data_IF_132961379082
#
_entry.id   IF_132961379082
#
_cell.length_a   1.000
_cell.length_b   1.000
_cell.length_c   1.000
_cell.angle_alpha   90.00
_cell.angle_beta   90.00
_cell.angle_gamma   90.00
#
_symmetry.space_group_name_H-M   'P 1'
#
loop_
_entity.id
_entity.type
_entity.pdbx_description
1 polymer ?
#
# COMPACT_ATOMS: atom_id res chain seq x y z
N UNK A 1 21.89 -31.60 78.91
CA UNK A 1 21.48 -30.40 77.92
C UNK A 1 21.24 -29.31 78.85
N UNK A 2 21.46 -28.48 79.69
CA UNK A 2 21.58 -27.34 80.38
C UNK A 2 20.65 -26.49 80.34
N UNK A 3 19.65 -26.13 81.32
CA UNK A 3 18.16 -25.24 81.06
C UNK A 3 18.72 -24.12 79.70
N UNK A 4 19.71 -23.67 80.64
CA UNK A 4 20.05 -22.04 80.00
C UNK A 4 20.83 -22.38 78.09
N UNK A 5 21.26 -23.83 77.88
CA UNK A 5 21.38 -24.23 76.35
C UNK A 5 20.03 -24.21 75.64
N UNK A 6 18.98 -25.02 76.15
CA UNK A 6 17.66 -24.80 75.72
C UNK A 6 17.21 -23.03 75.33
N UNK A 7 17.22 -22.39 76.24
CA UNK A 7 16.76 -21.02 76.61
C UNK A 7 17.81 -20.32 75.28
N UNK A 8 19.13 -20.57 74.98
CA UNK A 8 19.90 -20.07 73.48
C UNK A 8 19.38 -20.29 72.68
N UNK A 9 19.01 -21.99 72.40
CA UNK A 9 18.57 -22.36 71.19
C UNK A 9 17.55 -21.63 70.84
N UNK A 10 16.18 -21.91 71.80
CA UNK A 10 14.58 -21.43 71.82
C UNK A 10 14.83 -19.40 71.48
N UNK A 11 15.85 -19.18 71.87
CA UNK A 11 15.87 -17.49 71.69
C UNK A 11 16.42 -17.11 70.46
N UNK A 12 17.74 -18.00 69.78
CA UNK A 12 17.98 -17.80 68.47
C UNK A 12 17.01 -18.59 67.37
N UNK A 13 16.27 -19.38 67.64
CA UNK A 13 15.16 -19.81 66.76
C UNK A 13 14.22 -18.88 66.61
N UNK A 14 13.34 -17.98 67.39
CA UNK A 14 12.64 -16.94 67.47
C UNK A 14 13.43 -16.23 66.73
N UNK A 15 14.90 -15.57 66.91
CA UNK A 15 15.23 -14.07 66.26
C UNK A 15 15.17 -14.79 64.59
N UNK A 16 15.56 -16.08 64.69
CA UNK A 16 15.62 -16.72 62.86
C UNK A 16 14.09 -16.36 62.06
N UNK A 17 13.22 -16.54 62.92
CA UNK A 17 12.03 -16.53 62.03
C UNK A 17 11.14 -14.99 62.25
N UNK A 18 11.82 -13.94 62.60
CA UNK A 18 11.83 -12.66 61.99
C UNK A 18 12.05 -12.01 60.74
N UNK A 19 13.27 -12.77 60.06
CA UNK A 19 14.05 -12.40 59.19
C UNK A 19 13.53 -12.81 57.60
N UNK A 20 12.10 -13.53 57.68
CA UNK A 20 11.48 -14.40 56.67
C UNK A 20 10.26 -13.90 56.41
N UNK A 21 9.77 -12.76 57.57
CA UNK A 21 8.60 -12.40 57.55
C UNK A 21 7.96 -11.22 56.71
N UNK A 22 8.92 -10.52 55.49
CA UNK A 22 8.43 -9.65 55.09
C UNK A 22 9.50 -9.89 53.51
N UNK A 23 8.82 -10.44 52.73
CA UNK A 23 8.86 -10.53 51.06
C UNK A 23 7.71 -9.92 50.76
N UNK A 24 7.90 -8.56 50.02
CA UNK A 24 6.58 -7.44 49.76
C UNK A 24 5.33 -9.05 48.96
N UNK A 25 4.74 -8.68 48.93
CA UNK A 25 3.70 -10.03 48.52
C UNK A 25 3.44 -8.71 47.33
N UNK A 26 3.94 -9.37 46.11
CA UNK A 26 3.70 -8.53 44.74
C UNK A 26 2.00 -8.38 45.28
N UNK A 27 1.29 -6.89 44.72
CA UNK A 27 -0.34 -6.46 44.87
C UNK A 27 -0.68 -7.62 43.30
N UNK A 28 -1.21 -8.00 44.12
CA UNK A 28 -2.51 -8.42 42.41
C UNK A 28 -2.60 -7.97 41.81
N UNK A 29 -1.89 -7.66 40.27
CA UNK A 29 -2.64 -6.78 39.13
C UNK A 29 -3.65 -7.64 38.66
N UNK A 30 -4.21 -6.79 37.95
CA UNK A 30 -5.21 -7.29 36.96
C UNK A 30 -5.73 -8.63 36.86
N UNK A 31 -6.69 -8.47 37.98
CA UNK A 31 -7.84 -9.43 38.72
C UNK A 31 -9.22 -9.47 38.16
N UNK A 32 -9.85 -8.97 37.44
CA UNK A 32 -11.04 -8.93 36.70
C UNK A 32 -10.81 -9.91 35.36
N UNK A 33 -12.05 -10.37 35.18
CA UNK A 33 -12.05 -11.15 33.54
C UNK A 33 -11.56 -10.00 32.68
N UNK A 34 -12.22 -8.79 32.59
CA UNK A 34 -11.60 -7.83 31.40
C UNK A 34 -10.68 -7.33 31.91
N UNK A 35 -9.43 -7.19 33.22
CA UNK A 35 -8.36 -6.90 33.40
C UNK A 35 -7.41 -7.87 33.25
N UNK A 36 -6.93 -8.48 32.32
CA UNK A 36 -6.04 -9.42 32.06
C UNK A 36 -5.46 -9.39 30.49
N UNK A 37 -4.00 -10.01 30.87
CA UNK A 37 -2.94 -9.37 29.88
C UNK A 37 -3.95 -9.33 27.93
N UNK A 38 -4.22 -10.88 27.64
CA UNK A 38 -5.17 -11.50 26.45
C UNK A 38 -5.78 -10.21 26.02
N UNK A 39 -7.08 -9.66 26.68
CA UNK A 39 -8.09 -9.39 26.79
C UNK A 39 -7.57 -7.75 26.41
N UNK A 40 -6.33 -7.35 27.21
CA UNK A 40 -5.66 -5.95 26.85
C UNK A 40 -4.92 -6.04 25.35
N UNK A 41 -4.36 -7.03 25.07
CA UNK A 41 -3.71 -7.17 23.92
C UNK A 41 -4.55 -7.44 22.64
N UNK A 42 -5.95 -8.44 23.22
CA UNK A 42 -7.07 -8.17 21.80
C UNK A 42 -7.32 -6.52 21.92
N UNK A 43 -7.81 -6.15 22.51
CA UNK A 43 -7.74 -4.90 22.57
C UNK A 43 -7.11 -3.70 21.78
N UNK A 44 -5.76 -3.97 21.87
CA UNK A 44 -4.35 -2.97 21.65
C UNK A 44 -4.75 -3.46 19.82
N UNK A 45 -4.97 -4.90 19.79
CA UNK A 45 -4.54 -5.04 17.98
C UNK A 45 -5.84 -4.41 17.52
N UNK A 46 -7.51 -4.32 18.25
CA UNK A 46 -8.35 -4.07 17.55
C UNK A 46 -8.29 -2.41 17.38
N UNK A 47 -7.62 -1.73 18.30
CA UNK A 47 -7.22 -0.49 18.22
C UNK A 47 -6.00 -0.04 17.23
N UNK A 48 -4.99 -1.18 16.59
CA UNK A 48 -4.02 -0.84 15.76
C UNK A 48 -4.86 -1.33 14.49
N UNK A 49 -5.66 -2.01 13.96
CA UNK A 49 -6.83 -2.06 13.34
C UNK A 49 -8.09 -0.60 12.25
N UNK A 50 -7.67 0.25 13.91
CA UNK A 50 -8.47 1.13 13.85
C UNK A 50 -7.71 2.26 13.75
N UNK A 51 -6.38 2.40 13.56
CA UNK A 51 -5.19 3.43 13.43
C UNK A 51 -5.14 4.00 14.44
N UNK A 52 -5.30 3.54 15.72
CA UNK A 52 -5.92 4.44 17.07
C UNK A 52 -4.26 3.88 17.75
N UNK A 53 -2.98 4.34 17.66
CA UNK A 53 -2.04 4.18 17.88
C UNK A 53 -1.62 4.15 19.57
N UNK A 54 -2.49 5.45 20.17
CA UNK A 54 -1.88 5.83 21.04
C UNK A 54 -2.54 4.77 22.50
N UNK A 55 -3.79 4.78 22.01
CA UNK A 55 -4.58 3.45 22.54
C UNK A 55 -4.10 2.38 22.73
N UNK A 56 -3.66 1.48 20.93
CA UNK A 56 -3.36 0.08 21.04
C UNK A 56 -1.62 0.34 22.21
N UNK A 57 -1.35 1.70 22.06
CA UNK A 57 0.36 1.27 23.24
C UNK A 57 -0.52 0.97 24.34
N UNK A 58 -1.09 1.82 25.09
CA UNK A 58 -2.09 2.19 26.85
C UNK A 58 -2.26 0.78 26.89
N UNK A 59 -2.88 -0.20 25.86
CA UNK A 59 -3.46 -1.40 25.71
C UNK A 59 -2.36 -2.44 26.02
N UNK A 60 -1.24 -2.06 25.23
CA UNK A 60 -0.15 -3.55 25.49
C UNK A 60 0.64 -3.11 26.50
N UNK A 61 1.07 -1.88 26.85
CA UNK A 61 1.38 -1.53 28.11
C UNK A 61 0.40 -1.64 29.24
N UNK A 62 -0.67 -1.89 29.48
CA UNK A 62 -1.46 -2.36 30.45
C UNK A 62 -1.04 -4.31 30.69
N UNK A 63 -1.13 -4.98 29.37
CA UNK A 63 -0.85 -6.06 29.70
C UNK A 63 0.31 -6.55 29.65
N UNK A 64 1.57 -5.82 29.76
CA UNK A 64 3.16 -5.90 29.70
C UNK A 64 2.53 -5.73 31.39
N UNK A 65 1.88 -4.79 31.73
CA UNK A 65 1.62 -4.63 33.68
C UNK A 65 1.07 -5.65 34.52
N UNK A 66 0.33 -6.53 34.05
CA UNK A 66 -0.86 -7.40 34.12
C UNK A 66 0.63 -8.66 33.86
N UNK A 67 0.98 -9.23 33.33
CA UNK A 67 2.10 -9.77 33.00
C UNK A 67 3.45 -9.54 32.17
N UNK A 68 4.65 -9.59 32.95
CA UNK A 68 5.55 -8.72 32.34
C UNK A 68 6.59 -9.76 31.39
N UNK A 69 6.64 -11.05 31.19
CA UNK A 69 6.63 -12.01 29.95
C UNK A 69 5.56 -12.59 29.61
N UNK A 70 4.31 -11.81 29.22
CA UNK A 70 3.39 -11.92 28.00
C UNK A 70 4.22 -11.47 26.42
N UNK A 71 4.82 -12.77 25.47
CA UNK A 71 5.26 -12.24 24.47
C UNK A 71 4.33 -11.40 23.85
N UNK A 72 3.01 -11.96 23.20
CA UNK A 72 2.65 -11.09 22.45
C UNK A 72 2.03 -9.67 22.39
N UNK A 73 2.15 -8.99 24.09
CA UNK A 73 1.98 -7.74 24.27
C UNK A 73 3.68 -7.05 23.46
N UNK A 74 4.78 -7.56 23.85
CA UNK A 74 5.59 -6.88 23.05
C UNK A 74 5.63 -7.13 21.57
N UNK A 75 5.06 -8.51 21.04
CA UNK A 75 4.50 -7.66 19.80
C UNK A 75 3.92 -6.83 19.05
N UNK A 76 2.81 -6.92 19.89
CA UNK A 76 1.92 -5.40 19.69
C UNK A 76 2.27 -4.03 19.74
N UNK A 77 3.90 -4.07 21.17
CA UNK A 77 4.20 -2.81 21.27
C UNK A 77 5.36 -2.81 20.22
N UNK A 78 6.14 -3.65 19.47
CA UNK A 78 6.94 -3.57 18.24
C UNK A 78 6.46 -2.98 17.14
N UNK A 79 5.20 -3.30 16.72
CA UNK A 79 4.30 -2.67 15.71
C UNK A 79 3.60 -1.06 15.94
N UNK A 80 3.23 -0.81 16.98
CA UNK A 80 2.87 0.51 17.63
C UNK A 80 3.97 1.12 17.41
N UNK A 81 5.39 0.80 17.58
CA UNK A 81 6.47 1.56 17.68
C UNK A 81 7.04 1.78 16.54
N UNK A 82 6.72 0.64 15.48
CA UNK A 82 7.11 1.16 14.03
C UNK A 82 6.18 1.80 13.07
N UNK A 83 4.87 1.56 13.61
CA UNK A 83 3.57 3.06 12.92
C UNK A 83 4.05 4.10 13.65
N UNK A 84 4.93 4.11 14.79
CA UNK A 84 5.53 5.86 14.97
C UNK A 84 6.55 6.41 14.00
N UNK A 85 7.36 5.16 14.21
CA UNK A 85 8.61 5.74 13.89
C UNK A 85 8.52 5.80 11.81
N UNK A 86 7.48 5.01 11.18
CA UNK A 86 6.62 5.51 9.92
C UNK A 86 6.24 6.70 9.75
N UNK A 87 6.05 7.38 10.69
CA UNK A 87 4.93 8.67 10.97
C UNK A 87 5.92 9.79 11.26
N UNK A 88 7.06 9.56 11.73
CA UNK A 88 7.84 10.58 12.11
C UNK A 88 8.84 11.30 11.14
N UNK A 89 8.91 12.34 10.85
CA UNK A 89 9.61 13.38 9.99
C UNK A 89 11.25 13.46 10.02
N UNK A 90 11.50 13.98 11.65
CA UNK A 90 12.59 13.91 11.84
C UNK A 90 13.81 12.39 11.92
N UNK A 91 14.47 12.90 11.39
CA UNK A 91 15.45 11.63 11.09
C UNK A 91 15.93 10.87 12.24
N UNK A 92 16.50 11.65 13.46
CA UNK A 92 16.90 11.61 14.74
C UNK A 92 15.72 10.36 15.34
N UNK A 93 14.50 10.95 15.35
CA UNK A 93 13.55 10.69 16.39
C UNK A 93 12.69 9.43 15.52
N UNK A 94 12.97 9.53 14.51
CA UNK A 94 12.87 8.17 13.76
C UNK A 94 13.97 6.99 13.63
N UNK A 95 15.19 7.44 13.98
CA UNK A 95 15.81 6.34 14.47
C UNK A 95 15.79 5.65 15.69
N UNK A 96 15.02 6.45 16.67
CA UNK A 96 14.78 5.61 18.06
C UNK A 96 14.17 5.27 18.05
N UNK A 97 12.52 5.65 17.58
CA UNK A 97 11.71 4.83 17.68
C UNK A 97 12.02 3.36 16.65
N UNK A 98 12.55 3.45 15.87
CA UNK A 98 13.16 2.39 14.84
C UNK A 98 13.79 1.20 16.06
N UNK A 99 14.76 2.05 16.73
CA UNK A 99 15.32 0.97 17.48
C UNK A 99 14.73 0.76 18.50
N UNK A 100 13.69 1.03 19.34
CA UNK A 100 12.48 0.81 19.85
C UNK A 100 11.95 -0.67 19.46
N UNK A 101 11.18 -0.10 18.32
CA UNK A 101 10.33 -1.44 17.74
C UNK A 101 10.96 -2.79 17.71
N UNK A 102 12.54 -2.45 17.47
CA UNK A 102 13.25 -3.63 17.13
C UNK A 102 13.48 -4.38 18.49
N UNK A 103 13.57 -3.34 19.37
CA UNK A 103 13.90 -3.75 20.83
C UNK A 103 12.85 -4.64 21.34
N UNK A 104 11.63 -4.39 20.91
CA UNK A 104 10.27 -4.75 21.52
C UNK A 104 9.84 -6.02 20.96
N UNK A 105 10.30 -6.09 19.68
CA UNK A 105 9.99 -7.13 18.86
C UNK A 105 10.98 -8.96 19.16
N UNK A 106 12.45 -7.81 19.78
CA UNK A 106 14.09 -8.89 20.35
C UNK A 106 12.98 -9.98 21.21
N UNK A 107 12.34 -8.67 22.17
CA UNK A 107 11.93 -9.08 23.42
C UNK A 107 11.02 -9.74 23.59
N UNK A 108 9.58 -9.87 22.40
CA UNK A 108 9.21 -10.83 22.39
C UNK A 108 9.37 -12.15 21.56
N UNK A 109 10.49 -12.39 20.70
CA UNK A 109 11.56 -13.31 20.84
C UNK A 109 11.76 -14.42 21.72
N UNK A 110 12.10 -13.73 22.65
CA UNK A 110 12.99 -14.03 24.00
C UNK A 110 11.97 -14.72 24.60
N UNK A 111 10.63 -14.00 24.68
CA UNK A 111 9.34 -14.30 25.63
C UNK A 111 8.72 -15.34 25.04
N UNK A 112 8.99 -15.93 23.63
CA UNK A 112 8.02 -16.48 22.88
C UNK A 112 8.25 -17.72 23.27
N UNK A 113 7.49 -18.45 24.08
CA UNK A 113 7.82 -20.07 24.47
C UNK A 113 6.51 -20.78 23.77
N UNK A 114 5.62 -20.01 23.10
CA UNK A 114 4.74 -21.62 22.43
C UNK A 114 4.40 -21.34 21.62
N UNK A 115 4.57 -22.23 20.51
CA UNK A 115 4.03 -22.61 18.89
C UNK A 115 3.48 -20.76 18.73
N UNK A 116 2.35 -20.73 19.66
CA UNK A 116 1.09 -19.28 19.32
C UNK A 116 1.72 -18.29 19.42
N UNK A 117 3.05 -18.10 20.59
CA UNK A 117 3.63 -16.78 20.94
C UNK A 117 4.58 -16.80 19.79
N UNK A 118 5.66 -17.76 19.22
CA UNK A 118 6.53 -17.86 18.54
C UNK A 118 5.39 -17.02 16.82
N UNK A 119 4.44 -17.79 16.78
CA UNK A 119 3.57 -17.45 15.49
C UNK A 119 2.65 -15.90 16.03
N UNK A 120 2.88 -15.03 16.48
CA UNK A 120 2.55 -13.90 16.95
C UNK A 120 3.73 -13.41 16.61
N UNK A 121 4.43 -13.80 17.26
CA UNK A 121 5.96 -12.73 17.29
C UNK A 121 6.80 -12.57 15.68
N UNK A 122 6.53 -13.61 15.06
CA UNK A 122 6.86 -13.66 13.82
C UNK A 122 5.98 -12.89 12.60
N UNK A 123 4.78 -13.10 13.03
CA UNK A 123 4.09 -12.22 12.21
C UNK A 123 4.32 -10.86 12.53
N UNK A 124 4.05 -10.06 13.82
CA UNK A 124 4.72 -8.90 14.12
C UNK A 124 6.23 -8.61 13.23
N UNK A 125 7.50 -9.74 13.35
CA UNK A 125 8.63 -9.33 12.67
C UNK A 125 7.98 -9.10 11.44
N UNK A 126 7.55 -9.99 10.26
CA UNK A 126 6.70 -9.39 9.20
C UNK A 126 6.06 -7.57 8.69
N UNK A 127 5.13 -7.28 10.01
CA UNK A 127 4.69 -6.33 9.90
C UNK A 127 5.36 -5.20 10.13
N UNK A 128 6.46 -5.43 11.44
CA UNK A 128 7.45 -4.55 12.06
C UNK A 128 8.59 -4.04 10.60
N UNK A 129 8.88 -4.86 10.00
CA UNK A 129 9.86 -5.16 8.95
C UNK A 129 9.15 -4.79 7.70
N UNK A 130 8.12 -4.64 7.31
CA UNK A 130 7.44 -4.05 6.18
C UNK A 130 7.06 -2.25 6.60
N UNK A 131 6.48 -2.18 7.87
CA UNK A 131 6.82 -0.73 8.36
C UNK A 131 7.57 -0.08 8.58
N UNK A 132 8.72 -0.23 8.99
CA UNK A 132 10.20 -0.01 8.82
C UNK A 132 10.86 -0.06 7.77
N UNK A 133 10.94 -0.55 6.77
CA UNK A 133 11.62 -0.68 5.54
C UNK A 133 13.32 -0.41 5.66
N UNK A 134 13.83 -1.07 7.10
CA UNK A 134 14.98 -1.12 7.05
C UNK A 134 15.75 -1.54 5.98
N UNK A 135 17.59 -1.58 6.51
CA UNK A 135 17.98 -2.62 5.32
C UNK A 135 17.71 -3.84 5.53
N UNK A 136 17.50 -5.01 4.46
CA UNK A 136 16.99 -6.58 3.85
C UNK A 136 15.83 -6.50 4.68
N UNK A 137 14.93 -5.60 4.76
CA UNK A 137 13.28 -5.85 5.84
C UNK A 137 12.74 -6.59 5.14
N UNK A 138 12.10 -6.84 3.36
CA UNK A 138 11.97 -7.91 2.74
C UNK A 138 12.38 -9.31 3.22
N UNK A 139 13.53 -9.75 2.87
CA UNK A 139 14.60 -10.98 3.27
C UNK A 139 13.82 -11.41 4.42
N UNK A 140 14.27 -10.30 5.79
CA UNK A 140 13.63 -10.65 7.19
C UNK A 140 12.19 -11.11 7.14
N UNK A 141 11.22 -10.59 6.36
CA UNK A 141 10.06 -10.68 6.47
C UNK A 141 9.85 -12.15 5.77
N UNK A 142 10.33 -12.45 4.90
CA UNK A 142 10.32 -13.85 4.25
C UNK A 142 11.36 -14.72 5.21
N UNK A 143 11.79 -14.50 5.72
CA UNK A 143 12.83 -15.59 7.13
C UNK A 143 11.86 -15.43 8.20
N UNK A 144 11.22 -14.64 8.68
CA UNK A 144 10.23 -15.05 9.83
C UNK A 144 8.49 -15.77 9.24
N UNK A 145 8.66 -15.34 7.76
CA UNK A 145 7.24 -16.07 7.30
C UNK A 145 7.59 -17.57 6.99
N UNK A 146 8.99 -18.01 6.83
CA UNK A 146 9.67 -18.83 6.33
C UNK A 146 9.66 -20.06 7.92
N UNK A 147 10.08 -19.14 9.02
CA UNK A 147 9.86 -20.16 10.54
C UNK A 147 8.22 -20.52 10.71
N UNK A 148 7.54 -19.11 10.39
CA UNK A 148 6.15 -19.44 10.78
C UNK A 148 5.69 -20.96 10.20
N UNK A 149 5.87 -21.08 8.55
CA UNK A 149 5.59 -22.69 8.07
C UNK A 149 6.01 -23.62 8.63
N UNK A 150 7.17 -23.34 9.74
CA UNK A 150 7.36 -24.67 10.59
C UNK A 150 7.26 -25.26 11.68
N UNK A 151 6.18 -23.89 11.71
CA UNK A 151 5.24 -24.24 13.26
C UNK A 151 4.39 -25.10 13.62
N UNK A 152 4.16 -26.07 14.42
CA UNK A 152 3.13 -26.78 14.85
C UNK A 152 2.35 -26.36 15.82
N UNK A 153 0.89 -25.16 14.97
CA UNK A 153 0.16 -24.71 15.72
C UNK A 153 -1.42 -25.22 15.94
N UNK A 154 -2.20 -24.94 17.17
CA UNK A 154 -3.09 -24.82 17.54
C UNK A 154 -3.92 -24.10 17.11
N UNK A 155 -4.39 -23.48 15.75
CA UNK A 155 -4.71 -22.18 15.26
C UNK A 155 -6.09 -21.47 16.06
N UNK A 156 -6.76 -22.44 17.34
CA UNK A 156 -7.55 -22.21 17.99
C UNK A 156 -7.28 -21.20 19.05
N UNK A 157 -6.00 -21.48 19.66
CA UNK A 157 -5.04 -20.33 20.80
C UNK A 157 -5.19 -19.36 20.25
N UNK A 158 -5.18 -18.67 18.64
CA UNK A 158 -4.36 -17.13 18.35
C UNK A 158 -5.88 -16.33 18.69
N UNK A 159 -5.35 -15.58 19.41
CA UNK A 159 -6.03 -14.49 20.17
C UNK A 159 -6.65 -13.83 19.37
N UNK A 160 -5.85 -13.14 18.52
CA UNK A 160 -5.96 -11.84 17.56
C UNK A 160 -5.99 -12.47 16.00
N UNK A 161 -4.89 -13.32 15.68
CA UNK A 161 -4.93 -14.07 14.47
C UNK A 161 -5.69 -14.68 13.75
N UNK A 162 -6.16 -15.38 14.46
CA UNK A 162 -7.36 -16.70 14.42
C UNK A 162 -7.75 -17.20 13.11
N UNK A 163 -5.76 -17.45 12.59
CA UNK A 163 -5.67 -18.32 11.61
C UNK A 163 -4.26 -18.17 11.22
N UNK A 164 -3.76 -19.27 10.46
CA UNK A 164 -2.10 -18.92 9.19
C UNK A 164 -2.32 -18.25 8.47
N UNK A 165 -3.32 -18.27 8.44
CA UNK A 165 -3.45 -17.53 7.10
C UNK A 165 -3.41 -16.06 7.39
N UNK A 166 -3.73 -15.56 8.08
CA UNK A 166 -3.27 -14.14 8.50
C UNK A 166 -1.56 -14.06 8.44
N UNK A 167 -0.58 -14.77 8.41
CA UNK A 167 1.15 -14.87 7.97
C UNK A 167 0.80 -14.25 6.34
N UNK A 168 -0.08 -15.09 5.48
CA UNK A 168 0.23 -15.48 4.29
C UNK A 168 -0.57 -13.46 3.79
N UNK A 169 -1.53 -13.31 4.32
CA UNK A 169 -1.89 -11.57 3.89
C UNK A 169 -0.79 -10.55 4.51
N UNK A 170 -0.78 -10.93 4.78
CA UNK A 170 0.89 -9.32 5.80
C UNK A 170 2.22 -9.81 5.25
N UNK A 171 2.52 -11.03 4.65
CA UNK A 171 3.48 -11.26 3.50
C UNK A 171 2.89 -10.73 1.97
N UNK A 172 1.73 -10.82 1.67
CA UNK A 172 1.10 -10.56 0.36
C UNK A 172 1.29 -8.78 0.60
N UNK A 173 1.11 -8.27 2.27
CA UNK A 173 1.28 -6.69 2.30
C UNK A 173 3.03 -6.25 1.78
N UNK A 174 3.74 -7.51 2.39
CA UNK A 174 4.90 -6.93 2.16
C UNK A 174 5.81 -6.84 0.95
N UNK A 175 5.38 -8.27 0.11
CA UNK A 175 5.33 -7.90 -1.49
C UNK A 175 4.65 -6.95 -2.06
N UNK A 176 3.77 -6.42 -2.02
CA UNK A 176 2.82 -5.45 -2.32
C UNK A 176 3.99 -3.90 -2.13
N UNK A 177 4.64 -3.77 -1.00
CA UNK A 177 5.29 -2.79 -0.60
C UNK A 177 6.74 -2.46 -1.07
N UNK A 178 6.80 -4.20 -1.54
CA UNK A 178 8.21 -3.81 -2.41
C UNK A 178 7.99 -4.14 -3.69
N UNK A 179 7.22 -3.97 -4.24
CA UNK A 179 6.33 -3.54 -5.71
C UNK A 179 6.93 -5.14 -6.69
N UNK A 180 6.53 -6.35 -5.40
CA UNK A 180 6.67 -7.82 -6.21
C UNK A 180 5.18 -8.04 -6.21
N UNK A 181 4.32 -7.47 -7.46
CA UNK A 181 2.92 -7.94 -7.81
C UNK A 181 2.78 -9.15 -7.78
N UNK A 182 3.31 -9.96 -8.29
CA UNK A 182 2.74 -11.54 -8.56
C UNK A 182 3.50 -12.18 -7.26
N UNK A 183 4.03 -11.92 -6.70
CA UNK A 183 4.48 -12.52 -5.22
C UNK A 183 3.24 -12.00 -4.34
N UNK A 184 2.99 -10.98 -3.96
CA UNK A 184 2.26 -10.49 -3.36
C UNK A 184 0.72 -10.97 -4.22
N UNK A 185 0.07 -10.82 -5.12
CA UNK A 185 -1.10 -11.79 -5.68
C UNK A 185 -1.08 -13.15 -5.21
N UNK A 186 -0.20 -14.00 -5.15
CA UNK A 186 -0.17 -15.23 -5.17
C UNK A 186 -0.47 -15.92 -3.58
N UNK A 187 0.39 -14.87 -2.66
CA UNK A 187 -0.31 -14.51 -1.18
C UNK A 187 -1.77 -14.35 -0.87
N UNK A 188 -1.94 -13.38 -1.06
CA UNK A 188 -3.60 -12.99 -1.31
C UNK A 188 -4.30 -13.98 -1.92
N UNK A 189 -3.39 -14.77 -3.27
CA UNK A 189 -4.59 -15.84 -3.34
C UNK A 189 -4.44 -16.98 -2.61
N UNK A 190 -3.46 -17.22 -1.50
CA UNK A 190 -2.58 -18.49 -0.73
C UNK A 190 -4.55 -18.22 0.35
N UNK A 191 -4.63 -17.32 1.09
CA UNK A 191 -5.32 -16.85 2.12
C UNK A 191 -6.70 -17.02 1.68
N UNK A 192 -7.32 -17.08 0.39
CA UNK A 192 -8.66 -17.08 -0.49
C UNK A 192 -8.80 -19.01 -0.69
N UNK A 193 -7.35 -19.43 -0.28
CA UNK A 193 -7.80 -21.28 -0.88
C UNK A 193 -7.71 -21.43 0.53
N UNK A 194 -7.58 -20.66 1.77
CA UNK A 194 -7.63 -21.79 2.86
C UNK A 194 -8.62 -22.22 3.20
N UNK A 195 -8.93 -23.18 4.17
CA UNK A 195 -9.71 -24.44 3.92
C UNK A 195 -10.93 -23.60 5.07
N UNK A 196 -10.98 -22.37 5.62
CA UNK A 196 -12.09 -21.73 6.23
C UNK A 196 -11.93 -20.24 5.88
N UNK A 197 -13.04 -19.90 5.84
CA UNK A 197 -13.60 -18.47 5.25
C UNK A 197 -13.09 -17.91 7.68
N UNK A 198 -12.54 -16.97 7.08
CA UNK A 198 -11.46 -16.24 8.29
C UNK A 198 -11.73 -14.85 8.03
N UNK A 199 -11.42 -14.27 9.52
CA UNK A 199 -10.87 -12.69 9.69
C UNK A 199 -10.12 -12.26 8.59
N UNK A 200 -9.32 -12.73 7.50
CA UNK A 200 -8.55 -12.06 7.28
C UNK A 200 -9.08 -11.92 5.00
N UNK A 201 -9.82 -13.02 4.83
CA UNK A 201 -10.64 -13.54 3.99
C UNK A 201 -10.77 -12.01 2.79
N UNK A 202 -11.69 -11.12 3.56
CA UNK A 202 -12.63 -9.64 2.49
C UNK A 202 -11.06 -8.88 2.57
N UNK A 203 -10.48 -8.58 3.80
CA UNK A 203 -8.47 -8.15 3.42
C UNK A 203 -8.20 -8.66 2.12
N UNK A 204 -7.77 -9.61 2.39
CA UNK A 204 -7.03 -10.00 0.89
C UNK A 204 -7.51 -10.50 -0.15
N UNK A 205 -9.37 -10.44 0.20
CA UNK A 205 -10.00 -10.23 -2.06
C UNK A 205 -10.11 -9.07 -2.36
N UNK A 206 -9.83 -8.08 -1.63
CA UNK A 206 -9.64 -6.83 -2.02
C UNK A 206 -8.38 -6.25 -2.47
N UNK A 207 -7.21 -6.84 -1.49
CA UNK A 207 -6.25 -6.55 -2.11
C UNK A 207 -5.11 -7.58 -3.48
N UNK A 208 -5.64 -8.59 -3.81
CA UNK A 208 -5.88 -9.56 -4.37
C UNK A 208 -6.44 -9.06 -5.76
N UNK A 209 -7.87 -8.20 -5.67
CA UNK A 209 -8.06 -7.76 -6.62
C UNK A 209 -7.29 -6.24 -7.20
N UNK A 210 -7.03 -5.89 -6.55
CA UNK A 210 -6.37 -4.92 -6.76
C UNK A 210 -4.69 -4.77 -7.22
N UNK A 211 -3.82 -5.99 -6.80
CA UNK A 211 -3.08 -6.30 -7.16
C UNK A 211 -3.11 -7.13 -8.60
N UNK A 212 -4.07 -8.07 -8.36
CA UNK A 212 -4.11 -8.87 -9.74
C UNK A 212 -4.26 -7.49 -11.11
N UNK A 213 -4.77 -6.64 -10.87
CA UNK A 213 -5.47 -5.74 -12.03
C UNK A 213 -4.36 -5.31 -12.78
N UNK A 214 -3.40 -4.62 -11.13
CA UNK A 214 -1.70 -4.32 -11.80
C UNK A 214 -1.16 -5.49 -12.58
N UNK A 215 -0.66 -7.05 -11.96
CA UNK A 215 -0.36 -7.65 -12.60
C UNK A 215 -0.72 -7.87 -14.00
N UNK A 216 -2.15 -7.67 -14.81
CA UNK A 216 -2.92 -7.42 -15.97
C UNK A 216 -1.99 -6.62 -16.79
N UNK A 217 -2.38 -5.72 -15.66
CA UNK A 217 -1.37 -4.25 -16.47
C UNK A 217 -0.14 -4.08 -17.00
N UNK A 218 0.47 -4.90 -16.36
CA UNK A 218 2.07 -5.20 -17.10
C UNK A 218 2.19 -6.00 -17.97
N UNK A 219 1.18 -7.24 -17.71
CA UNK A 219 1.18 -8.09 -18.59
C UNK A 219 1.59 -8.34 -20.17
N UNK A 220 2.59 -8.49 -20.79
CA UNK A 220 3.42 -8.12 -21.81
C UNK A 220 4.14 -7.01 -22.18
N UNK A 221 4.05 -6.07 -21.22
CA UNK A 221 5.40 -4.84 -21.06
C UNK A 221 6.03 -4.86 -20.60
N UNK A 222 7.37 -4.35 -20.58
CA UNK A 222 8.47 -4.09 -19.54
C UNK A 222 8.01 -3.07 -18.85
N UNK A 223 8.23 -2.77 -17.47
CA UNK A 223 7.32 -1.34 -17.14
C UNK A 223 8.61 -0.91 -15.60
N UNK A 224 9.41 -0.18 -15.83
CA UNK A 224 10.22 0.35 -14.64
C UNK A 224 9.64 0.75 -13.47
N UNK A 225 10.62 1.25 -12.31
CA UNK A 225 10.23 1.39 -11.38
C UNK A 225 9.58 2.18 -11.40
N UNK A 226 9.52 3.47 -11.57
CA UNK A 226 8.39 4.40 -11.81
C UNK A 226 7.24 4.14 -11.85
N UNK A 227 6.81 3.28 -12.99
CA UNK A 227 6.06 3.03 -13.82
C UNK A 227 5.17 1.63 -12.76
N UNK A 228 6.05 0.99 -11.70
CA UNK A 228 5.48 0.46 -10.67
C UNK A 228 5.31 1.29 -9.78
N UNK A 229 5.31 2.08 -9.06
CA UNK A 229 5.28 2.99 -8.04
C UNK A 229 4.03 4.05 -8.53
N UNK A 230 3.42 4.07 -9.62
CA UNK A 230 2.80 4.88 -10.28
C UNK A 230 1.25 3.82 -9.97
N UNK A 231 2.04 2.51 -10.56
CA UNK A 231 1.05 1.00 -10.18
C UNK A 231 0.02 0.98 -9.23
N UNK A 232 0.67 1.32 -8.03
CA UNK A 232 0.23 1.21 -6.71
C UNK A 232 -0.82 2.42 -6.04
N UNK A 233 -1.04 3.03 -7.55
CA UNK A 233 -1.64 4.99 -6.73
C UNK A 233 -3.27 4.49 -6.84
N UNK A 234 -4.12 5.02 -6.03
CA UNK A 234 -5.16 4.50 -5.98
C UNK A 234 -6.03 5.96 -6.95
N UNK A 235 -4.91 6.95 -7.34
CA UNK A 235 -5.35 8.00 -8.10
C UNK A 235 -4.07 8.89 -8.50
N UNK A 236 -3.73 8.62 -10.15
CA UNK A 236 -2.39 9.44 -10.71
C UNK A 236 -2.55 10.66 -10.94
N UNK A 237 -1.71 11.63 -11.27
CA UNK A 237 -1.36 12.46 -11.36
C UNK A 237 -1.55 13.20 -12.62
N UNK A 238 -1.18 14.68 -13.07
CA UNK A 238 -1.10 14.59 -14.88
C UNK A 238 0.47 14.38 -14.84
N UNK A 239 1.63 14.45 -13.82
CA UNK A 239 2.95 14.17 -13.93
C UNK A 239 3.12 12.64 -14.03
N UNK A 240 1.81 11.89 -13.34
CA UNK A 240 2.08 10.52 -13.46
C UNK A 240 1.71 10.25 -15.05
N UNK A 241 1.14 10.40 -15.27
CA UNK A 241 0.53 10.34 -16.93
C UNK A 241 1.57 10.95 -17.81
N UNK A 242 2.36 12.24 -17.74
CA UNK A 242 3.57 11.98 -17.69
C UNK A 242 4.91 11.42 -18.18
N UNK A 243 4.95 10.90 -17.04
CA UNK A 243 5.86 9.77 -16.75
C UNK A 243 5.75 8.38 -17.76
N UNK A 244 4.33 7.90 -17.58
CA UNK A 244 4.05 6.77 -18.13
C UNK A 244 4.71 6.84 -19.92
N UNK A 245 3.97 7.74 -20.05
CA UNK A 245 3.79 8.40 -21.60
C UNK A 245 5.13 8.35 -22.24
N UNK A 246 6.05 9.01 -21.61
CA UNK A 246 7.08 9.10 -22.05
C UNK A 246 8.08 8.07 -21.55
N UNK A 247 8.51 7.57 -20.35
CA UNK A 247 9.25 6.53 -19.66
C UNK A 247 8.89 5.18 -20.09
N UNK A 248 7.66 4.95 -20.06
CA UNK A 248 7.32 3.22 -20.59
C UNK A 248 6.14 3.16 -22.15
N UNK A 249 6.30 4.13 -22.53
CA UNK A 249 5.41 3.72 -24.05
C UNK A 249 6.27 4.67 -25.16
N UNK A 250 7.51 5.26 -24.42
CA UNK A 250 8.56 6.31 -25.72
C UNK A 250 7.22 7.18 -26.27
N UNK A 251 6.44 7.68 -26.17
CA UNK A 251 5.72 8.40 -27.22
C UNK A 251 6.26 9.46 -27.96
N UNK A 252 7.27 10.04 -27.59
CA UNK A 252 8.26 11.28 -27.86
C UNK A 252 8.61 10.39 -29.81
N UNK A 253 9.27 9.57 -29.08
CA UNK A 253 9.94 8.63 -30.19
C UNK A 253 9.33 8.32 -30.87
N UNK A 254 8.29 7.62 -30.61
CA UNK A 254 7.20 7.70 -31.64
C UNK A 254 6.14 8.54 -32.38
N UNK A 255 6.19 9.40 -31.99
CA UNK A 255 5.47 11.21 -33.02
C UNK A 255 7.12 11.95 -33.31
N UNK A 256 8.25 11.49 -32.98
CA UNK A 256 8.99 11.75 -33.85
C UNK A 256 9.44 11.14 -34.83
N UNK A 257 9.42 9.77 -35.33
CA UNK A 257 9.68 8.56 -35.57
C UNK A 257 10.01 9.48 -37.42
N UNK A 258 8.79 9.55 -38.18
CA UNK A 258 8.73 10.45 -39.27
C UNK A 258 9.26 11.48 -39.62
N UNK A 259 9.42 12.28 -38.57
CA UNK A 259 10.16 14.06 -38.76
C UNK A 259 11.70 14.29 -38.57
N UNK A 260 12.31 14.99 -39.87
CA UNK A 260 13.52 14.81 -39.53
C UNK A 260 14.12 15.40 -38.42
N UNK A 261 15.82 15.39 -38.45
CA UNK A 261 16.58 15.98 -36.79
C UNK A 261 16.27 17.06 -37.11
N UNK A 262 16.46 18.11 -38.17
CA UNK A 262 16.71 19.52 -38.12
C UNK A 262 15.02 20.25 -38.05
N UNK A 263 13.79 19.66 -38.29
CA UNK A 263 12.32 19.77 -37.87
C UNK A 263 12.29 19.56 -36.29
N UNK A 264 13.01 18.59 -35.56
CA UNK A 264 12.53 18.15 -34.51
C UNK A 264 13.44 19.10 -33.63
N UNK A 265 14.61 19.46 -33.92
CA UNK A 265 15.36 20.36 -32.66
C UNK A 265 14.55 21.65 -32.97
N UNK A 266 13.49 22.00 -33.61
CA UNK A 266 12.86 23.64 -33.49
C UNK A 266 11.47 22.70 -32.79
N UNK A 267 11.07 21.54 -32.87
CA UNK A 267 10.35 21.90 -31.68
C UNK A 267 10.41 21.72 -30.42
N UNK A 268 10.22 23.05 -30.06
CA UNK A 268 10.79 23.47 -28.29
C UNK A 268 9.01 23.52 -27.83
N UNK A 269 8.74 23.57 -26.15
CA UNK A 269 7.66 23.94 -25.79
C UNK A 269 7.65 25.11 -25.67
N UNK A 270 6.47 25.97 -25.77
CA UNK A 270 6.33 27.22 -25.88
C UNK A 270 6.70 27.62 -24.85
N UNK A 271 6.64 27.29 -23.27
CA UNK A 271 7.30 27.72 -22.52
C UNK A 271 7.70 26.70 -21.47
N UNK A 272 7.99 27.29 -20.72
CA UNK A 272 7.91 26.79 -19.10
C UNK A 272 7.20 26.93 -17.95
N UNK A 273 6.29 25.90 -17.49
CA UNK A 273 5.29 26.36 -16.92
C UNK A 273 6.19 26.26 -15.13
N UNK A 274 6.15 27.61 -14.52
CA UNK A 274 6.44 28.01 -13.41
C UNK A 274 6.25 26.73 -11.83
N UNK A 275 5.37 26.24 -11.68
CA UNK A 275 4.72 25.30 -11.16
C UNK A 275 6.21 23.76 -11.68
N UNK A 276 6.83 23.23 -12.07
CA UNK A 276 7.19 22.54 -12.54
C UNK A 276 8.53 22.45 -12.46
N UNK A 277 9.19 23.94 -12.05
CA UNK A 277 10.46 23.99 -11.97
C UNK A 277 11.37 23.09 -11.08
N UNK A 278 10.99 22.96 -10.23
CA UNK A 278 11.29 21.58 -9.08
C UNK A 278 10.79 20.54 -9.23
N UNK A 279 10.18 20.06 -10.23
CA UNK A 279 9.05 19.09 -10.07
C UNK A 279 9.80 17.66 -10.58
N UNK A 280 9.65 16.42 -9.78
CA UNK A 280 10.77 15.78 -10.32
C UNK A 280 10.31 14.87 -11.74
N UNK A 281 8.92 15.37 -11.94
CA UNK A 281 8.33 14.82 -13.44
C UNK A 281 9.14 16.19 -14.61
N UNK A 282 9.68 16.67 -14.48
CA UNK A 282 9.65 18.32 -14.94
C UNK A 282 10.43 17.66 -16.27
N UNK A 283 11.23 17.19 -17.04
CA UNK A 283 11.66 16.68 -18.86
C UNK A 283 10.39 16.14 -19.35
N UNK A 284 9.78 14.71 -18.65
CA UNK A 284 9.25 14.22 -19.41
C UNK A 284 7.26 15.25 -19.52
N UNK A 285 6.83 16.20 -18.83
CA UNK A 285 6.31 17.07 -18.74
C UNK A 285 6.48 17.79 -20.11
N UNK A 286 7.96 18.62 -19.94
CA UNK A 286 8.27 19.43 -20.96
C UNK A 286 8.26 18.53 -22.21
N UNK A 287 8.53 17.49 -22.30
CA UNK A 287 8.58 16.85 -23.44
C UNK A 287 7.26 16.10 -24.09
N UNK A 288 6.11 16.16 -22.94
CA UNK A 288 5.04 15.97 -23.85
C UNK A 288 4.30 17.07 -23.87
N UNK A 289 4.10 18.62 -23.39
CA UNK A 289 3.78 19.59 -24.15
C UNK A 289 4.41 19.84 -25.42
N UNK A 290 5.20 19.66 -25.73
CA UNK A 290 6.03 19.52 -27.39
C UNK A 290 5.44 18.75 -28.28
N UNK A 291 4.45 17.98 -27.94
CA UNK A 291 3.92 17.82 -28.67
C UNK A 291 1.74 17.83 -28.94
N UNK A 292 1.68 18.82 -28.19
CA UNK A 292 0.32 19.62 -27.83
C UNK A 292 -1.09 18.46 -27.69
N UNK A 293 -0.66 18.04 -26.69
CA UNK A 293 -1.49 16.91 -26.79
C UNK A 293 -2.56 17.43 -26.06
N UNK A 294 -4.02 16.84 -26.14
CA UNK A 294 -5.00 17.73 -25.41
C UNK A 294 -5.14 17.04 -23.84
N UNK A 295 -5.29 18.13 -22.78
CA UNK A 295 -5.54 17.57 -21.46
C UNK A 295 -3.91 17.89 -20.45
N UNK A 296 -2.56 17.90 -21.52
CA UNK A 296 -1.21 18.38 -21.29
C UNK A 296 -0.94 19.78 -21.53
N UNK A 297 -1.98 20.25 -21.38
CA UNK A 297 -1.63 21.89 -21.64
C UNK A 297 -1.78 22.55 -20.22
N UNK A 298 -1.12 23.83 -20.19
CA UNK A 298 -0.97 24.37 -19.62
C UNK A 298 -1.51 26.31 -19.25
N UNK A 299 -3.21 25.52 -18.82
CA UNK A 299 -4.15 26.48 -18.68
C UNK A 299 -3.52 27.57 -17.76
N UNK A 300 -4.43 28.94 -18.00
CA UNK A 300 -4.36 30.04 -16.74
C UNK A 300 -4.49 29.63 -15.59
N UNK A 301 -4.33 29.84 -14.55
CA UNK A 301 -4.47 29.78 -13.36
C UNK A 301 -5.73 31.56 -13.16
N UNK A 302 -6.60 30.75 -12.19
CA UNK A 302 -7.64 31.42 -12.32
C UNK A 302 -7.22 33.03 -11.24
N UNK A 303 -6.61 32.64 -10.41
CA UNK A 303 -5.60 33.34 -9.27
C UNK A 303 -5.00 34.63 -9.94
N UNK A 304 -3.79 33.59 -10.16
CA UNK A 304 -2.20 34.36 -10.55
C UNK A 304 -2.28 34.67 -12.02
N UNK A 305 -3.38 34.12 -12.89
CA UNK A 305 -3.70 34.25 -14.66
C UNK A 305 -2.38 33.90 -15.10
N UNK A 306 -1.35 33.36 -14.35
CA UNK A 306 -0.10 32.64 -14.91
C UNK A 306 -0.37 31.05 -15.77
N UNK A 307 -0.06 30.64 -16.85
CA UNK A 307 -0.48 29.70 -17.43
C UNK A 307 0.39 28.33 -16.66
N UNK A 308 -0.37 27.56 -16.00
CA UNK A 308 0.43 26.47 -15.14
C UNK A 308 -0.21 25.03 -15.47
N UNK A 309 0.89 24.46 -15.48
CA UNK A 309 0.59 22.60 -15.66
C UNK A 309 -0.32 22.04 -14.84
N UNK A 310 -0.03 22.26 -13.46
CA UNK A 310 -0.68 21.66 -12.61
C UNK A 310 -0.41 20.13 -12.12
N UNK A 311 0.84 19.96 -12.08
CA UNK A 311 1.46 18.67 -12.33
C UNK A 311 0.59 17.84 -11.05
N UNK A 312 0.43 18.06 -9.96
CA UNK A 312 0.11 17.27 -9.27
C UNK A 312 -1.58 17.00 -8.91
N UNK A 313 -2.07 17.72 -10.22
CA UNK A 313 -4.01 17.33 -10.27
C UNK A 313 -4.23 16.03 -10.53
N UNK A 314 -4.97 15.37 -9.56
CA UNK A 314 -5.59 14.28 -9.74
C UNK A 314 -6.34 14.07 -11.06
N UNK A 315 -6.29 13.21 -12.13
CA UNK A 315 -6.83 13.05 -13.48
C UNK A 315 -7.94 12.40 -13.34
N UNK A 316 -9.37 12.76 -13.61
CA UNK A 316 -10.36 12.23 -13.69
C UNK A 316 -10.02 11.25 -15.05
N UNK A 317 -11.57 10.20 -15.00
CA UNK A 317 -11.46 9.64 -16.14
C UNK A 317 -12.12 10.07 -17.55
N UNK A 318 -12.69 11.36 -17.31
CA UNK A 318 -13.19 11.98 -18.56
C UNK A 318 -12.09 12.82 -18.71
N UNK A 319 -11.20 13.44 -18.10
CA UNK A 319 -9.89 13.90 -18.61
C UNK A 319 -8.86 12.86 -19.56
N UNK A 320 -8.94 11.87 -18.82
CA UNK A 320 -7.98 10.58 -19.52
C UNK A 320 -8.65 10.15 -20.90
N UNK A 321 -9.71 10.51 -20.88
CA UNK A 321 -10.20 9.71 -22.01
C UNK A 321 -10.35 11.04 -23.31
N UNK A 322 -10.07 11.58 -22.67
CA UNK A 322 -10.01 12.89 -23.84
C UNK A 322 -8.21 13.16 -24.72
N UNK A 323 -7.14 12.77 -23.18
CA UNK A 323 -6.60 12.48 -23.44
C UNK A 323 -5.90 11.21 -24.51
N UNK A 324 -5.99 10.65 -24.28
CA UNK A 324 -6.30 8.96 -24.81
C UNK A 324 -6.55 9.16 -26.43
N UNK A 325 -8.36 9.97 -26.60
CA UNK A 325 -8.34 9.82 -27.82
C UNK A 325 -7.01 10.66 -28.94
N UNK A 326 -6.76 11.69 -28.15
CA UNK A 326 -5.74 12.60 -29.05
C UNK A 326 -4.26 11.77 -29.16
N UNK A 327 -4.05 11.17 -28.45
CA UNK A 327 -2.95 10.23 -28.59
C UNK A 327 -3.12 9.28 -29.61
N UNK A 328 -3.88 8.93 -29.26
CA UNK A 328 -4.77 7.52 -30.44
C UNK A 328 -4.91 8.58 -31.73
N UNK A 329 -5.44 9.41 -31.86
CA UNK A 329 -5.29 10.32 -33.28
C UNK A 329 -3.93 10.22 -33.86
N UNK A 330 -3.15 10.78 -33.28
CA UNK A 330 -1.62 10.75 -33.61
C UNK A 330 -1.00 9.60 -33.59
N UNK A 331 -1.08 8.35 -32.86
CA UNK A 331 -0.83 7.82 -33.24
C UNK A 331 -0.83 6.78 -34.36
N UNK A 332 -2.24 6.52 -34.86
CA UNK A 332 -3.28 5.90 -35.95
C UNK A 332 -3.04 7.34 -37.73
N UNK A 333 -3.07 8.41 -37.05
CA UNK A 333 -3.07 9.03 -37.95
C UNK A 333 -4.19 9.28 -39.04
N UNK A 334 -5.17 8.92 -38.32
CA UNK A 334 -6.49 9.28 -38.76
C UNK A 334 -7.49 10.22 -37.77
N UNK A 335 -7.55 11.67 -38.22
CA UNK A 335 -8.65 12.49 -37.78
C UNK A 335 -10.07 11.89 -37.84
N UNK A 336 -10.68 11.21 -38.45
CA UNK A 336 -12.17 10.52 -38.72
C UNK A 336 -12.15 9.87 -37.14
N UNK A 337 -11.29 9.76 -36.28
CA UNK A 337 -11.66 8.89 -34.76
C UNK A 337 -12.19 9.84 -34.09
N UNK A 338 -11.64 11.15 -34.27
CA UNK A 338 -12.29 12.55 -33.60
C UNK A 338 -13.94 12.68 -33.58
N UNK A 339 -14.29 12.08 -34.86
CA UNK A 339 -15.61 12.62 -34.67
C UNK A 339 -16.50 11.60 -35.02
N UNK A 340 -16.22 10.08 -34.92
CA UNK A 340 -16.85 8.45 -35.51
C UNK A 340 -17.75 8.43 -34.96
N UNK A 341 -18.45 8.92 -33.72
CA UNK A 341 -19.50 8.65 -32.82
C UNK A 341 -20.49 9.84 -33.28
N UNK A 342 -20.00 11.34 -33.56
CA UNK A 342 -20.78 12.57 -33.59
C UNK A 342 -22.06 12.16 -33.55
N UNK A 343 -22.60 11.46 -34.77
CA UNK A 343 -24.06 10.99 -35.13
C UNK A 343 -25.02 10.42 -34.61
N UNK A 344 -24.10 9.59 -32.99
CA UNK A 344 -24.98 8.67 -32.44
C UNK A 344 -25.93 9.72 -31.29
N UNK A 345 -27.41 9.53 -31.67
CA UNK A 345 -28.09 10.26 -31.06
C UNK A 345 -28.62 9.84 -29.48
N UNK A 346 -28.24 8.93 -29.27
CA UNK A 346 -28.18 7.77 -27.86
C UNK A 346 -26.99 6.98 -27.32
N UNK A 347 -27.01 7.44 -26.28
CA UNK A 347 -25.48 6.96 -25.06
C UNK A 347 -25.73 5.72 -25.07
N UNK A 348 -24.69 5.17 -24.92
CA UNK A 348 -24.49 3.68 -24.78
C UNK A 348 -24.04 3.11 -23.57
N UNK A 349 -24.11 4.31 -22.64
CA UNK A 349 -23.62 4.34 -20.95
C UNK A 349 -24.53 5.45 -20.31
N UNK A 350 -24.91 4.58 -19.36
CA UNK A 350 -26.22 5.32 -18.35
C UNK A 350 -25.77 7.02 -17.99
N UNK A 351 -24.35 7.35 -17.77
CA UNK A 351 -23.80 8.44 -17.03
C UNK A 351 -23.42 9.30 -18.27
N UNK A 352 -23.27 9.19 -19.51
CA UNK A 352 -22.31 9.86 -20.57
C UNK A 352 -23.79 10.29 -21.37
N UNK A 353 -23.86 11.65 -21.33
CA UNK A 353 -25.20 12.35 -22.50
C UNK A 353 -24.00 12.42 -23.85
N UNK A 354 -24.89 11.88 -25.14
CA UNK A 354 -24.02 12.11 -26.05
C UNK A 354 -23.74 13.32 -26.73
N UNK A 355 -24.54 13.60 -26.99
CA UNK A 355 -24.46 15.53 -26.93
C UNK A 355 -22.90 15.77 -26.55
N UNK A 356 -22.47 15.89 -25.93
CA UNK A 356 -21.52 16.26 -24.91
C UNK A 356 -20.37 16.28 -25.07
N UNK A 357 -19.09 17.33 -25.68
CA UNK A 357 -17.98 17.36 -25.79
C UNK A 357 -17.14 16.39 -25.59
N UNK A 358 -17.01 15.40 -24.53
CA UNK A 358 -16.30 14.18 -23.81
C UNK A 358 -17.05 12.61 -24.85
N UNK A 359 -17.85 12.77 -25.43
CA UNK A 359 -19.36 11.82 -25.76
C UNK A 359 -18.34 10.85 -26.91
N UNK A 360 -17.50 11.46 -27.91
CA UNK A 360 -16.69 10.70 -28.93
C UNK A 360 -15.74 10.21 -28.01
N UNK A 361 -14.68 10.87 -27.47
CA UNK A 361 -13.93 10.24 -26.55
C UNK A 361 -13.83 9.09 -25.47
N UNK A 362 -14.88 9.05 -24.75
CA UNK A 362 -15.47 7.85 -24.16
C UNK A 362 -15.46 7.01 -24.85
N UNK A 363 -16.76 7.28 -25.53
CA UNK A 363 -16.63 5.94 -26.65
C UNK A 363 -15.84 5.06 -27.60
N UNK A 364 -14.80 6.24 -27.93
CA UNK A 364 -13.95 5.61 -28.72
C UNK A 364 -12.91 5.22 -27.66
N UNK A 365 -11.94 5.22 -26.67
CA UNK A 365 -11.35 4.59 -25.03
C UNK A 365 -12.21 3.64 -24.91
N UNK A 366 -13.51 3.65 -25.10
CA UNK A 366 -13.93 1.71 -24.46
C UNK A 366 -14.08 1.12 -25.57
N UNK A 367 -14.39 1.49 -26.94
CA UNK A 367 -14.75 0.48 -28.14
C UNK A 367 -13.41 -0.16 -28.66
N UNK A 368 -12.06 0.79 -28.24
CA UNK A 368 -10.64 0.08 -28.63
C UNK A 368 -10.35 -0.47 -27.39
N UNK A 369 -10.79 -0.46 -25.96
CA UNK A 369 -10.38 -1.59 -24.83
C UNK A 369 -9.44 -0.35 -24.03
N UNK A 370 -8.87 0.25 -24.06
CA UNK A 370 -8.54 1.94 -23.57
C UNK A 370 -8.74 2.28 -22.26
N UNK A 371 -10.21 1.79 -22.05
CA UNK A 371 -10.62 2.16 -20.67
C UNK A 371 -11.53 0.93 -20.81
N UNK A 372 -11.56 0.19 -19.47
CA UNK A 372 -12.93 -0.63 -18.98
C UNK A 372 -14.18 0.28 -18.58
N UNK A 373 -15.25 -0.13 -18.05
CA UNK A 373 -16.41 0.32 -17.77
C UNK A 373 -16.72 -0.09 -16.43
N UNK A 374 -18.01 0.37 -15.88
CA UNK A 374 -18.47 -0.22 -14.44
C UNK A 374 -19.65 -1.34 -15.09
N UNK A 375 -19.73 -2.60 -14.61
CA UNK A 375 -21.06 -3.92 -14.94
C UNK A 375 -22.30 -3.11 -14.55
N UNK A 376 -23.56 -3.06 -15.64
CA UNK A 376 -24.11 -2.56 -15.94
C UNK A 376 -24.75 -2.51 -16.61
N UNK A 377 -26.62 -2.44 -16.77
CA UNK A 377 -27.06 -2.37 -18.07
C UNK A 377 -28.06 -1.30 -18.31
N UNK A 378 -28.12 -0.06 -18.85
CA UNK A 378 -26.54 0.12 -19.46
C UNK A 378 -25.27 0.50 -18.56
N UNK A 379 -23.98 0.16 -18.94
CA UNK A 379 -23.10 0.30 -18.27
C UNK A 379 -22.44 2.00 -18.09
N UNK A 380 -21.96 1.77 -16.63
CA UNK A 380 -21.03 3.62 -16.29
C UNK A 380 -20.13 3.32 -16.44
N UNK A 381 -19.39 4.65 -16.93
CA UNK A 381 -18.33 5.16 -17.87
C UNK A 381 -17.32 5.77 -15.90
N UNK A 382 -18.25 6.30 -15.21
CA UNK A 382 -17.71 7.12 -14.13
C UNK A 382 -16.62 8.23 -14.52
N UNK A 383 -17.83 9.19 -14.90
CA UNK A 383 -16.66 10.21 -15.47
C UNK A 383 -15.65 10.91 -14.75
N UNK A 384 -16.07 11.20 -13.48
CA UNK A 384 -15.47 11.57 -12.66
C UNK A 384 -14.93 11.46 -11.47
N UNK A 385 -15.08 10.09 -11.54
CA UNK A 385 -14.15 9.13 -10.54
C UNK A 385 -12.27 9.56 -10.91
N UNK A 386 -11.38 9.57 -10.32
CA UNK A 386 -10.08 9.41 -10.37
C UNK A 386 -9.68 8.07 -11.03
N UNK A 387 -8.62 8.78 -11.80
CA UNK A 387 -8.06 7.22 -12.44
C UNK A 387 -7.17 6.85 -11.39
N UNK A 388 -6.90 5.18 -11.26
CA UNK A 388 -6.05 4.65 -10.54
C UNK A 388 -5.03 4.21 -10.93
N UNK A 389 -3.89 3.83 -10.99
CA UNK A 389 -2.36 3.69 -11.70
C UNK A 389 -2.60 2.75 -12.56
N UNK A 390 -3.48 1.39 -12.00
CA UNK A 390 -3.36 0.24 -12.72
C UNK A 390 -4.70 0.20 -14.11
N UNK A 391 -5.73 1.29 -14.05
CA UNK A 391 -5.91 1.69 -15.20
C UNK A 391 -5.39 2.15 -15.81
N UNK A 392 -4.05 3.69 -15.54
CA UNK A 392 -3.65 4.46 -16.52
C UNK A 392 -2.60 2.99 -17.44
N UNK A 393 -1.78 2.10 -16.50
CA UNK A 393 -0.98 1.07 -16.92
C UNK A 393 -2.04 0.37 -17.72
N UNK A 394 -3.21 0.03 -17.99
CA UNK A 394 -3.43 -0.69 -18.69
C UNK A 394 -3.96 -0.20 -20.13
N UNK A 395 -4.30 1.28 -20.22
CA UNK A 395 -4.12 2.19 -21.40
C UNK A 395 -3.21 2.27 -21.81
N UNK A 396 -2.07 2.65 -21.43
CA UNK A 396 -0.86 2.51 -21.57
C UNK A 396 -0.16 1.37 -22.50
N UNK A 397 -0.81 0.38 -21.76
CA UNK A 397 -0.05 -1.11 -22.60
C UNK A 397 -1.05 -1.48 -23.82
N UNK A 398 -2.63 -0.76 -23.38
CA UNK A 398 -3.20 -0.92 -25.17
C UNK A 398 -2.60 0.03 -25.99
N UNK A 399 -2.37 1.11 -26.14
CA UNK A 399 -1.99 1.94 -27.06
C UNK A 399 -0.46 1.30 -27.53
N UNK A 400 -0.11 1.05 -26.77
CA UNK A 400 1.32 0.45 -27.27
C UNK A 400 1.12 -0.97 -28.26
N UNK A 401 0.27 -2.45 -27.46
CA UNK A 401 -0.67 -3.10 -28.22
C UNK A 401 -1.25 -2.61 -29.94
N UNK A 402 -1.76 -1.26 -29.66
CA UNK A 402 -2.79 -0.59 -31.14
C UNK A 402 -1.35 -0.17 -32.05
N UNK A 403 -0.60 0.29 -31.28
CA UNK A 403 1.23 0.97 -32.25
C UNK A 403 1.71 -0.37 -32.79
N UNK A 404 1.82 -1.05 -32.08
CA UNK A 404 2.67 -2.64 -32.40
C UNK A 404 1.74 -3.32 -33.74
N UNK A 405 0.37 -3.58 -33.41
CA UNK A 405 -0.11 -4.00 -34.42
C UNK A 405 -0.80 -3.60 -35.63
N UNK A 406 -0.85 -2.33 -35.73
CA UNK A 406 -1.45 -1.23 -36.72
C UNK A 406 -2.46 -1.55 -36.93
N UNK A 407 -3.34 -1.91 -36.46
CA UNK A 407 -4.95 -2.54 -35.83
C UNK A 407 -5.51 -1.89 -35.12
N UNK A 408 -6.14 -0.74 -35.39
CA UNK A 408 -7.23 0.35 -34.73
C UNK A 408 -8.17 -0.48 -34.96
#
# INVERSE_FOLDING_TARGET
MSRDMFRFLAMGVLLAAFIFGCAPQEAAKCTSPEDNPQHHYLMGMKALEEGKIDVAQSKFERAVYCEDKFAPAYSGLAIVTAERAKRQTDAGFRKVETTRALDNLKKAEKLADTAEDKFDHLTAGIRVYTTLKTSEWLKKAEEAFGDIRMLKLDERKLVYYQGTEAADYFMGIAYLEALEFRQARDKFADVLKAKREGKWHEKAEKAHKRVDKIVRAMAGITVGDVGKQIAVKNSVTRADLAALLIDEMKLDKLFARFIPQSKLDAIMPEFIPADILNHHFREEILTLMKWKIRGFEAPQDPVTKAPLFKPDSVVKRVEMALMLEDILIKIVGDENVATRYYKNSVSDFADVEATKYYSNAVKTVVSTGLMETEKGYPPEFRLFVPVDGADALIAIRELIYIRDKGRY
#
